data_IF_807471714908
#
_entry.id   IF_807471714908
#
_cell.length_a   1.000
_cell.length_b   1.000
_cell.length_c   1.000
_cell.angle_alpha   90.00
_cell.angle_beta   90.00
_cell.angle_gamma   90.00
#
_symmetry.space_group_name_H-M   'P 1'
#
loop_
_entity.id
_entity.type
_entity.pdbx_description
1 polymer ?
#
# COMPACT_ATOMS: atom_id res chain seq x y z
N UNK A 1 9.83 -7.25 -23.55
CA UNK A 1 9.46 -5.92 -22.65
C UNK A 1 8.02 -7.03 -22.18
N UNK A 2 7.79 -6.12 -21.10
CA UNK A 2 6.09 -6.94 -19.99
C UNK A 2 5.44 -6.37 -20.30
N UNK A 3 3.91 -7.10 -20.71
CA UNK A 3 2.70 -5.91 -21.18
C UNK A 3 2.22 -6.35 -19.82
N UNK A 4 1.54 -5.16 -19.93
CA UNK A 4 1.09 -4.58 -18.32
C UNK A 4 -0.59 -4.18 -18.91
N UNK A 5 -1.89 -5.23 -17.93
CA UNK A 5 -2.71 -4.88 -18.19
C UNK A 5 -3.40 -4.12 -16.51
N UNK A 6 -3.94 -3.13 -16.86
CA UNK A 6 -4.39 -2.42 -15.40
C UNK A 6 -6.23 -2.44 -15.55
N UNK A 7 -6.02 -2.92 -14.22
CA UNK A 7 -7.62 -3.85 -13.99
C UNK A 7 -8.16 -2.05 -13.06
N UNK A 8 -10.05 -1.64 -12.87
CA UNK A 8 -9.98 -0.39 -12.44
C UNK A 8 -9.25 0.90 -12.88
N UNK A 9 -9.20 0.44 -14.30
CA UNK A 9 -8.20 1.90 -15.26
C UNK A 9 -8.79 2.92 -15.71
N UNK A 10 -9.69 3.30 -15.48
CA UNK A 10 -10.89 4.11 -14.85
C UNK A 10 -11.14 5.09 -13.82
N UNK A 11 -10.41 4.21 -12.35
CA UNK A 11 -9.99 5.17 -11.15
C UNK A 11 -9.05 6.33 -11.35
N UNK A 12 -8.82 6.76 -10.07
CA UNK A 12 -7.53 7.82 -9.93
C UNK A 12 -6.27 7.11 -10.05
N UNK A 13 -6.06 6.30 -9.08
CA UNK A 13 -4.85 5.41 -9.25
C UNK A 13 -4.85 4.20 -10.54
N UNK A 14 -5.59 3.88 -10.69
CA UNK A 14 -5.88 3.08 -12.16
C UNK A 14 -5.06 4.05 -13.38
N UNK A 15 -5.76 5.07 -13.56
CA UNK A 15 -6.04 5.80 -14.56
C UNK A 15 -4.16 6.79 -14.18
N UNK A 16 -3.61 6.50 -13.28
CA UNK A 16 -2.18 7.04 -13.22
C UNK A 16 -1.48 6.09 -13.45
N UNK A 17 -1.37 4.52 -12.91
CA UNK A 17 -0.52 3.47 -13.44
C UNK A 17 -0.51 3.47 -15.05
N UNK A 18 -1.79 3.47 -15.60
CA UNK A 18 -2.53 3.13 -16.71
C UNK A 18 -1.26 4.41 -18.01
N UNK A 19 -1.26 5.71 -17.57
CA UNK A 19 -0.35 6.70 -18.17
C UNK A 19 1.06 6.50 -17.94
N UNK A 20 1.29 6.10 -16.12
CA UNK A 20 2.93 5.39 -16.11
C UNK A 20 3.27 4.47 -17.01
N UNK A 21 2.15 3.49 -17.01
CA UNK A 21 2.76 2.12 -17.81
C UNK A 21 3.08 2.78 -19.41
N UNK A 22 2.28 3.69 -19.65
CA UNK A 22 2.65 4.18 -21.80
C UNK A 22 3.95 5.03 -21.71
N UNK A 23 4.16 5.63 -20.41
CA UNK A 23 5.80 6.21 -20.24
C UNK A 23 6.80 5.96 -19.91
N UNK A 24 6.68 4.23 -19.53
CA UNK A 24 7.78 4.19 -19.12
C UNK A 24 8.82 3.28 -19.63
N UNK A 25 9.73 2.90 -19.91
CA UNK A 25 10.73 2.10 -20.71
C UNK A 25 10.89 0.71 -20.61
N UNK A 26 10.62 -0.21 -21.26
CA UNK A 26 10.75 -1.69 -20.75
C UNK A 26 8.72 -2.22 -20.69
N UNK A 27 8.39 -1.38 -20.76
CA UNK A 27 6.89 -1.41 -20.53
C UNK A 27 5.73 -1.80 -21.80
N UNK A 28 4.87 -2.84 -21.75
CA UNK A 28 4.25 -2.66 -23.32
C UNK A 28 2.43 -2.39 -22.59
N UNK A 29 1.68 -1.53 -22.77
CA UNK A 29 0.26 -1.57 -22.07
C UNK A 29 -0.23 -2.51 -23.15
N UNK A 30 -0.99 -3.28 -22.02
CA UNK A 30 -1.78 -4.27 -22.39
C UNK A 30 -3.16 -3.41 -22.28
N UNK A 31 -4.06 -4.55 -22.22
CA UNK A 31 -5.85 -3.78 -21.68
C UNK A 31 -6.21 -3.17 -20.38
N UNK A 32 -6.59 -1.58 -20.51
CA UNK A 32 -7.02 -1.28 -19.61
C UNK A 32 -8.69 -1.44 -19.67
N UNK A 33 -8.72 -2.08 -18.49
CA UNK A 33 -10.18 -2.70 -17.55
C UNK A 33 -10.38 -1.78 -16.82
N UNK A 34 -12.39 -1.51 -17.10
CA UNK A 34 -12.87 -0.87 -16.18
C UNK A 34 -14.58 -1.24 -16.97
N UNK A 35 -14.97 -1.86 -16.10
CA UNK A 35 -16.61 -2.35 -16.42
C UNK A 35 -17.44 -1.27 -16.68
N UNK A 36 -17.04 -0.29 -15.64
CA UNK A 36 -18.13 1.08 -15.24
C UNK A 36 -17.61 1.95 -16.26
N UNK A 37 -16.22 1.71 -16.62
CA UNK A 37 -15.99 3.54 -17.23
C UNK A 37 -15.48 2.83 -19.02
N UNK A 38 -15.82 1.85 -19.40
CA UNK A 38 -16.07 1.25 -20.66
C UNK A 38 -15.91 2.73 -21.71
N UNK A 39 -15.04 2.96 -22.87
CA UNK A 39 -14.68 4.10 -23.88
C UNK A 39 -14.12 5.04 -23.24
N UNK A 40 -13.99 5.55 -21.90
CA UNK A 40 -12.63 6.46 -21.73
C UNK A 40 -11.42 5.98 -22.59
N UNK A 41 -11.03 7.13 -22.75
CA UNK A 41 -9.75 7.24 -23.09
C UNK A 41 -8.73 7.48 -22.87
N UNK A 42 -7.65 6.86 -22.29
CA UNK A 42 -6.22 6.91 -21.83
C UNK A 42 -5.66 6.83 -22.48
N UNK A 43 -4.99 8.19 -23.28
CA UNK A 43 -4.02 8.30 -24.57
C UNK A 43 -4.75 7.53 -25.42
N UNK A 44 -4.04 6.67 -26.11
CA UNK A 44 -4.73 5.74 -27.41
C UNK A 44 -5.55 4.91 -26.81
N UNK A 45 -5.65 4.56 -25.77
CA UNK A 45 -6.16 3.00 -25.46
C UNK A 45 -7.54 3.33 -24.60
N UNK A 46 -8.56 2.94 -25.48
CA UNK A 46 -9.79 2.59 -25.07
C UNK A 46 -10.07 1.88 -23.45
N UNK A 47 -10.63 1.94 -22.72
CA UNK A 47 -10.94 1.30 -21.29
C UNK A 47 -12.00 0.22 -21.62
N UNK A 48 -11.75 -0.98 -21.56
CA UNK A 48 -12.71 -2.42 -22.21
C UNK A 48 -13.43 -2.24 -20.41
N UNK A 49 -15.19 -2.94 -20.97
CA UNK A 49 -15.63 -3.92 -20.18
C UNK A 49 -15.51 -5.31 -19.98
N UNK A 50 -14.29 -5.94 -21.12
CA UNK A 50 -14.44 -6.73 -21.76
C UNK A 50 -13.05 -7.56 -20.60
N UNK A 51 -13.17 -8.28 -19.97
CA UNK A 51 -11.96 -8.86 -19.05
C UNK A 51 -10.87 -9.54 -19.89
N UNK A 52 -11.39 -10.77 -21.35
CA UNK A 52 -10.71 -11.25 -21.93
C UNK A 52 -9.09 -10.62 -22.28
N UNK A 53 -9.26 -9.40 -22.47
CA UNK A 53 -8.01 -8.74 -22.90
C UNK A 53 -6.90 -8.78 -22.32
N UNK A 54 -7.05 -8.98 -20.72
CA UNK A 54 -6.23 -9.08 -19.84
C UNK A 54 -5.30 -10.16 -19.32
N UNK A 55 -6.44 -11.30 -20.06
CA UNK A 55 -5.11 -12.22 -20.27
C UNK A 55 -4.15 -12.08 -21.14
N UNK A 56 -4.33 -11.38 -21.96
CA UNK A 56 -2.99 -11.43 -22.92
C UNK A 56 -1.60 -11.07 -22.34
N UNK A 57 -1.77 -10.28 -21.08
CA UNK A 57 -0.83 -9.70 -20.20
C UNK A 57 -0.23 -10.53 -19.56
N UNK A 58 1.49 -9.97 -19.23
CA UNK A 58 2.11 -10.71 -18.49
C UNK A 58 2.18 -10.45 -16.67
N UNK A 59 1.45 -9.09 -16.66
CA UNK A 59 0.93 -8.50 -15.53
C UNK A 59 -0.12 -7.64 -15.56
N UNK A 60 -1.25 -7.93 -14.33
CA UNK A 60 -2.45 -7.26 -13.99
C UNK A 60 -2.14 -6.44 -13.03
N UNK A 61 -1.80 -5.01 -13.24
CA UNK A 61 -1.98 -4.13 -12.06
C UNK A 61 -3.53 -3.71 -11.64
N UNK A 62 -3.86 -4.02 -10.48
CA UNK A 62 -4.91 -4.53 -9.49
C UNK A 62 -5.37 -3.13 -8.81
N UNK A 63 -6.37 -1.90 -9.06
CA UNK A 63 -6.90 -1.22 -7.97
C UNK A 63 -8.30 -0.84 -8.20
N UNK A 64 -8.88 -1.69 -7.83
CA UNK A 64 -10.13 -2.00 -7.71
C UNK A 64 -10.90 -1.64 -6.80
N UNK A 65 -12.05 -1.86 -6.33
CA UNK A 65 -12.42 -1.83 -5.04
C UNK A 65 -12.52 -3.32 -4.05
N UNK A 66 -12.76 -3.16 -2.49
CA UNK A 66 -12.72 -4.66 -1.86
C UNK A 66 -13.59 -5.75 -1.74
N UNK A 67 -14.81 -4.91 -2.53
CA UNK A 67 -16.40 -5.99 -2.96
C UNK A 67 -15.87 -6.65 -4.09
N UNK A 68 -15.05 -6.19 -4.96
CA UNK A 68 -14.56 -6.69 -6.73
C UNK A 68 -13.32 -7.66 -6.70
N UNK A 69 -12.39 -7.18 -5.84
CA UNK A 69 -10.91 -7.46 -6.28
C UNK A 69 -10.84 -9.00 -5.94
N UNK A 70 -11.06 -9.92 -4.95
CA UNK A 70 -11.56 -11.13 -4.78
C UNK A 70 -11.50 -12.10 -6.28
N UNK A 71 -12.67 -11.62 -6.76
CA UNK A 71 -13.58 -12.21 -8.22
C UNK A 71 -12.74 -11.46 -9.04
N UNK A 72 -12.04 -10.43 -9.17
CA UNK A 72 -10.98 -10.60 -10.08
C UNK A 72 -10.05 -11.20 -9.73
N UNK A 73 -9.11 -11.07 -9.07
CA UNK A 73 -7.71 -12.02 -8.93
C UNK A 73 -8.17 -13.83 -9.10
N UNK A 74 -9.55 -14.49 -8.96
CA UNK A 74 -9.47 -15.72 -9.14
C UNK A 74 -9.50 -15.84 -10.82
N UNK A 75 -9.94 -14.85 -11.37
CA UNK A 75 -9.97 -14.15 -13.16
C UNK A 75 -8.88 -14.38 -13.44
N UNK A 76 -7.75 -13.20 -13.33
CA UNK A 76 -6.51 -13.72 -13.50
C UNK A 76 -5.41 -14.75 -13.31
N UNK A 77 -5.77 -15.30 -12.23
CA UNK A 77 -5.10 -16.57 -11.71
C UNK A 77 -5.45 -17.33 -13.05
N UNK A 78 -6.75 -17.62 -13.14
CA UNK A 78 -7.55 -19.14 -13.99
C UNK A 78 -6.86 -18.35 -15.89
N UNK A 79 -6.85 -17.27 -15.84
CA UNK A 79 -5.84 -16.46 -17.17
C UNK A 79 -4.53 -16.46 -17.34
N UNK A 80 -3.76 -17.27 -15.85
CA UNK A 80 -2.03 -17.30 -15.98
C UNK A 80 -1.47 -15.98 -15.52
N UNK A 81 -2.13 -15.17 -15.20
CA UNK A 81 -1.85 -13.78 -14.94
C UNK A 81 -0.92 -13.12 -13.84
N UNK A 82 0.17 -13.07 -13.76
CA UNK A 82 0.49 -12.11 -12.37
C UNK A 82 -0.39 -11.09 -12.15
N UNK A 83 -0.44 -10.59 -10.69
CA UNK A 83 -1.49 -9.93 -10.02
C UNK A 83 0.04 -8.75 -8.91
N UNK A 84 -0.36 -8.12 -9.29
CA UNK A 84 0.51 -6.28 -8.56
C UNK A 84 -1.16 -5.82 -8.01
N UNK A 85 -1.47 -6.07 -6.54
CA UNK A 85 -2.68 -5.54 -5.90
C UNK A 85 -2.60 -4.32 -5.18
N UNK A 86 -3.39 -3.17 -5.55
CA UNK A 86 -3.05 -1.69 -5.04
C UNK A 86 -4.47 -1.61 -4.14
N UNK A 87 -5.70 -2.38 -4.69
CA UNK A 87 -7.00 -2.43 -3.70
C UNK A 87 -6.86 -2.52 -2.23
N UNK A 88 -7.60 -1.71 -1.84
CA UNK A 88 -7.42 -2.09 -0.03
C UNK A 88 -8.41 -3.14 0.44
N UNK A 89 -8.74 -3.52 1.62
CA UNK A 89 -9.20 -3.86 2.50
C UNK A 89 -8.78 -5.53 2.36
N UNK A 90 -7.47 -5.96 2.21
CA UNK A 90 -6.62 -7.48 2.71
C UNK A 90 -6.39 -6.85 4.32
N UNK A 91 -7.41 -7.70 4.99
CA UNK A 91 -6.77 -8.18 6.53
C UNK A 91 -6.37 -9.69 6.27
N UNK A 92 -5.85 -10.12 7.70
CA UNK A 92 -5.47 -11.92 7.79
C UNK A 92 -5.98 -12.75 7.15
N UNK A 93 -7.61 -12.33 7.25
CA UNK A 93 -8.50 -14.09 6.77
C UNK A 93 -8.45 -13.58 5.26
N UNK A 94 -8.44 -12.39 5.07
CA UNK A 94 -8.79 -12.22 3.10
C UNK A 94 -7.53 -12.89 2.74
N UNK A 95 -6.19 -12.28 3.36
CA UNK A 95 -4.66 -12.73 2.46
C UNK A 95 -4.83 -14.27 3.33
N UNK A 96 -4.95 -15.38 3.70
CA UNK A 96 -5.06 -16.42 3.94
C UNK A 96 -5.79 -17.48 3.04
N UNK A 97 -7.84 -16.63 2.40
CA UNK A 97 -8.03 -17.27 1.77
C UNK A 97 -7.21 -16.60 0.42
N UNK A 98 -7.05 -15.44 0.13
CA UNK A 98 -5.91 -15.38 -1.52
C UNK A 98 -5.08 -16.37 -1.42
N UNK A 99 -4.10 -16.99 -0.55
CA UNK A 99 -3.00 -17.54 -0.67
C UNK A 99 -3.68 -19.26 -0.65
N UNK A 100 -4.46 -19.92 0.08
CA UNK A 100 -4.91 -20.78 0.16
C UNK A 100 -5.59 -21.10 -1.64
N UNK A 101 -6.05 -20.07 -2.08
CA UNK A 101 -7.04 -20.07 -3.55
C UNK A 101 -5.81 -20.24 -4.77
N UNK A 102 -4.70 -19.32 -4.26
CA UNK A 102 -3.61 -18.60 -5.16
C UNK A 102 -2.76 -20.24 -5.62
N UNK A 103 -2.49 -20.75 -4.57
CA UNK A 103 -1.55 -21.58 -4.78
C UNK A 103 0.06 -21.26 -4.28
N UNK A 104 1.11 -22.18 -5.22
CA UNK A 104 2.35 -21.53 -5.08
C UNK A 104 2.80 -20.77 -6.58
N UNK A 105 2.52 -20.74 -7.15
CA UNK A 105 2.59 -20.15 -8.33
C UNK A 105 3.67 -20.96 -9.55
N UNK A 106 3.87 -19.98 -10.29
CA UNK A 106 2.88 -19.13 -11.06
C UNK A 106 1.60 -19.20 -12.09
N UNK A 107 0.82 -18.38 -12.25
CA UNK A 107 1.13 -16.77 -11.71
C UNK A 107 2.00 -16.48 -10.45
N UNK A 108 1.74 -15.35 -10.55
CA UNK A 108 2.53 -15.04 -8.78
C UNK A 108 1.38 -13.65 -8.08
N UNK A 109 1.20 -13.24 -7.24
CA UNK A 109 0.35 -12.42 -6.81
C UNK A 109 1.21 -11.33 -5.53
N UNK A 110 1.21 -10.53 -5.94
CA UNK A 110 1.87 -9.52 -5.01
C UNK A 110 0.73 -7.86 -4.24
N UNK A 111 0.85 -8.38 -3.02
CA UNK A 111 -0.65 -7.56 -2.52
C UNK A 111 0.52 -6.69 -1.90
N UNK A 112 -0.33 -5.40 -2.21
CA UNK A 112 0.77 -4.15 -1.80
C UNK A 112 -0.01 -3.29 -0.86
N UNK A 113 0.13 -3.23 0.56
CA UNK A 113 -0.72 -1.83 1.16
C UNK A 113 -0.53 -0.78 0.86
N UNK A 114 0.70 -0.52 0.41
CA UNK A 114 1.23 0.90 0.56
C UNK A 114 2.49 1.06 -0.75
N UNK A 115 2.53 1.77 -1.55
CA UNK A 115 3.36 1.35 -2.69
C UNK A 115 4.39 2.82 -2.82
N UNK A 116 4.16 3.55 -1.59
CA UNK A 116 5.26 4.35 -1.70
C UNK A 116 6.20 4.35 -0.26
N UNK A 117 7.42 3.71 -1.56
CA UNK A 117 8.61 3.29 -1.00
C UNK A 117 9.68 4.02 0.71
N UNK A 118 9.46 5.41 0.28
CA UNK A 118 9.57 6.37 1.82
C UNK A 118 8.92 5.86 2.51
N UNK A 119 7.21 5.40 2.93
CA UNK A 119 6.58 5.15 3.90
C UNK A 119 7.10 3.55 3.60
N UNK A 120 7.51 2.64 2.96
CA UNK A 120 7.84 1.51 3.18
C UNK A 120 9.06 1.12 4.34
N UNK A 121 10.03 2.28 3.83
CA UNK A 121 11.09 2.58 4.27
C UNK A 121 11.34 3.09 5.17
N UNK A 122 10.75 4.31 6.14
CA UNK A 122 10.06 4.45 7.60
C UNK A 122 9.68 3.74 8.56
N UNK A 123 8.82 2.95 7.83
CA UNK A 123 8.11 1.54 8.94
C UNK A 123 9.48 0.90 9.39
N UNK A 124 10.56 0.35 8.07
CA UNK A 124 11.65 -0.45 8.76
C UNK A 124 12.54 0.23 9.79
N UNK A 125 13.00 1.41 9.13
CA UNK A 125 13.79 2.60 10.54
C UNK A 125 13.15 2.87 11.54
N UNK A 126 11.83 2.36 11.54
CA UNK A 126 11.09 2.61 13.01
C UNK A 126 10.88 1.35 13.64
N UNK A 127 10.76 0.07 13.41
CA UNK A 127 11.29 -0.78 13.82
C UNK A 127 12.69 -1.02 14.16
N UNK A 128 13.56 -0.73 13.38
CA UNK A 128 14.83 -0.45 13.81
C UNK A 128 15.27 0.45 14.97
N UNK A 129 15.00 1.18 15.06
CA UNK A 129 15.05 2.63 16.30
C UNK A 129 14.44 1.64 17.24
N UNK A 130 13.31 1.45 17.19
CA UNK A 130 12.33 0.87 18.60
C UNK A 130 13.25 -0.01 19.80
N UNK A 131 14.05 -0.63 19.63
CA UNK A 131 14.34 -1.25 20.40
C UNK A 131 15.34 -0.32 21.40
N UNK A 132 15.79 0.89 20.64
CA UNK A 132 17.10 1.94 21.80
C UNK A 132 16.20 3.04 22.22
N UNK A 133 15.21 3.09 22.05
CA UNK A 133 14.13 4.30 22.41
C UNK A 133 13.54 3.73 23.97
N UNK A 134 12.95 4.69 24.80
CA UNK A 134 12.39 4.39 25.73
C UNK A 134 11.30 4.76 25.68
N UNK A 135 10.77 5.40 24.33
CA UNK A 135 9.00 5.56 23.89
C UNK A 135 9.16 5.99 22.60
N UNK A 136 7.70 5.79 22.22
CA UNK A 136 7.94 6.21 20.58
C UNK A 136 6.01 6.69 20.95
N UNK A 137 5.96 7.69 19.56
CA UNK A 137 4.84 7.95 19.13
C UNK A 137 4.38 8.42 17.84
N UNK A 138 3.26 8.30 17.44
CA UNK A 138 3.33 8.31 15.74
C UNK A 138 2.23 9.29 15.62
N UNK A 139 2.60 10.28 14.44
CA UNK A 139 1.29 11.17 14.07
C UNK A 139 1.06 11.01 12.32
N UNK A 140 0.39 10.42 12.28
CA UNK A 140 -0.13 10.61 10.52
C UNK A 140 -1.16 11.78 10.28
N UNK A 141 -0.88 12.71 9.44
CA UNK A 141 -1.79 13.63 8.78
C UNK A 141 -1.81 13.20 7.26
N UNK A 142 -3.41 13.28 7.20
CA UNK A 142 -3.91 13.06 5.57
C UNK A 142 -4.80 14.13 4.98
N UNK A 143 -5.34 14.40 4.10
CA UNK A 143 -6.61 15.58 4.02
C UNK A 143 -7.42 14.95 4.10
N UNK A 144 -8.41 15.91 4.56
CA UNK A 144 -9.71 15.79 5.14
C UNK A 144 -11.04 15.13 4.84
N UNK A 145 -10.51 14.34 3.18
CA UNK A 145 -11.57 13.34 3.09
C UNK A 145 -10.94 11.99 3.32
N UNK A 146 -9.68 11.91 3.92
CA UNK A 146 -9.76 10.68 4.37
C UNK A 146 -10.85 9.82 5.87
N UNK A 147 -11.25 8.68 5.17
CA UNK A 147 -12.64 8.18 5.59
C UNK A 147 -11.99 7.58 7.25
N UNK A 148 -10.85 6.80 7.13
CA UNK A 148 -10.74 5.82 8.28
C UNK A 148 -9.54 6.79 8.98
N UNK A 149 -9.78 6.85 10.27
CA UNK A 149 -8.41 7.56 11.44
C UNK A 149 -8.13 6.07 12.58
N UNK A 150 -6.95 5.73 12.62
CA UNK A 150 -5.58 5.56 12.11
C UNK A 150 -5.85 5.39 10.72
N UNK A 151 -4.55 6.11 10.04
CA UNK A 151 -4.20 4.96 8.59
C UNK A 151 -3.87 4.06 8.47
N UNK A 152 -3.91 2.97 8.16
CA UNK A 152 -3.42 1.74 7.76
C UNK A 152 -2.12 1.65 7.83
N UNK A 153 -1.51 2.45 7.35
CA UNK A 153 -0.28 2.13 7.50
C UNK A 153 0.61 3.00 8.64
N UNK A 154 -0.17 3.84 9.63
CA UNK A 154 0.04 4.47 10.82
C UNK A 154 -0.30 3.57 11.78
N UNK A 155 -1.57 2.37 12.00
CA UNK A 155 -1.34 0.91 12.22
C UNK A 155 -0.31 0.11 12.66
N UNK A 156 -0.07 -0.46 10.98
CA UNK A 156 0.94 -1.68 10.76
C UNK A 156 2.73 -0.64 11.53
N UNK A 157 2.68 0.65 11.56
CA UNK A 157 4.23 0.67 11.74
C UNK A 157 4.07 0.96 13.29
N UNK A 158 2.89 1.62 14.00
CA UNK A 158 2.50 1.55 15.34
C UNK A 158 2.70 -0.64 15.84
N UNK A 159 2.22 -1.14 15.11
CA UNK A 159 1.98 -2.72 15.77
C UNK A 159 3.64 -2.90 14.83
N UNK A 160 4.13 -2.82 14.25
CA UNK A 160 5.50 -3.05 14.15
C UNK A 160 6.66 -2.66 15.51
N UNK A 161 6.44 -1.56 15.81
CA UNK A 161 7.66 -0.79 16.76
C UNK A 161 7.07 -1.40 17.55
N UNK A 162 5.94 -2.23 18.37
CA UNK A 162 5.33 -2.54 19.59
C UNK A 162 5.75 -4.30 19.48
N UNK A 163 5.95 -4.62 18.50
CA UNK A 163 6.70 -6.55 18.11
C UNK A 163 8.19 -6.53 17.79
N UNK A 164 8.62 -5.48 18.46
CA UNK A 164 10.26 -5.64 18.89
C UNK A 164 10.85 -4.61 20.07
N UNK A 165 9.77 -3.92 20.79
CA UNK A 165 9.74 -2.95 21.85
C UNK A 165 9.02 -2.78 22.59
N UNK A 166 8.64 -3.33 23.90
CA UNK A 166 8.18 -2.61 24.89
C UNK A 166 7.85 -1.20 24.79
N UNK A 167 6.46 -0.69 24.62
CA UNK A 167 6.57 0.65 24.25
C UNK A 167 5.22 1.07 25.46
N UNK A 168 5.02 -0.01 26.34
CA UNK A 168 4.11 0.43 27.35
C UNK A 168 4.74 1.10 28.64
N UNK A 169 4.87 2.56 28.09
CA UNK A 169 5.43 3.93 29.27
C UNK A 169 4.17 4.25 29.62
N UNK A 170 4.36 4.31 30.91
CA UNK A 170 3.22 5.08 32.53
C UNK A 170 3.64 6.10 31.89
N UNK A 171 2.86 7.29 30.79
CA UNK A 171 2.70 8.52 31.51
C UNK A 171 2.49 9.15 32.61
N UNK A 172 2.63 10.44 33.71
CA UNK A 172 1.72 11.01 34.93
C UNK A 172 1.27 11.97 33.98
N UNK A 173 0.78 11.61 32.95
CA UNK A 173 0.23 12.80 32.67
C UNK A 173 -1.74 12.92 32.75
N UNK A 174 -2.41 13.60 33.56
CA UNK A 174 -4.01 13.39 33.22
C UNK A 174 -4.41 14.24 32.36
N UNK A 175 -5.30 13.28 31.59
CA UNK A 175 -5.71 13.98 30.36
C UNK A 175 -7.04 15.08 30.35
N UNK A 176 -7.00 16.23 30.59
CA UNK A 176 -8.39 17.06 30.79
C UNK A 176 -8.97 16.66 29.97
N UNK A 177 -9.17 16.82 29.07
CA UNK A 177 -9.85 16.41 27.17
C UNK A 177 -9.42 14.81 26.99
N UNK A 178 -10.80 13.92 26.88
CA UNK A 178 -10.86 12.52 26.97
C UNK A 178 -10.13 12.50 25.38
N UNK A 179 -8.92 11.48 24.66
CA UNK A 179 -8.46 11.49 23.23
C UNK A 179 -6.97 12.15 23.34
N UNK A 180 -6.86 13.21 24.14
CA UNK A 180 -5.84 14.39 24.47
C UNK A 180 -4.54 13.66 24.05
N UNK A 181 -4.11 12.86 24.25
CA UNK A 181 -2.87 11.70 24.15
C UNK A 181 -2.71 10.79 22.92
N UNK A 182 -4.10 10.71 22.44
CA UNK A 182 -4.23 10.10 21.05
C UNK A 182 -4.89 8.85 21.04
N UNK A 183 -4.73 7.84 20.20
CA UNK A 183 -5.26 6.07 20.48
C UNK A 183 -4.26 5.52 20.71
N UNK A 184 -4.29 4.33 21.74
CA UNK A 184 -3.38 3.23 21.43
C UNK A 184 -3.52 1.94 20.81
N UNK A 185 -2.58 1.78 20.05
CA UNK A 185 -2.11 0.78 18.48
C UNK A 185 -0.83 -0.04 19.56
N UNK A 186 -1.51 -1.19 20.24
CA UNK A 186 -0.34 -1.65 20.57
C UNK A 186 0.68 -1.54 21.83
N UNK A 187 -0.34 -0.80 22.54
CA UNK A 187 0.68 0.16 23.56
C UNK A 187 1.17 1.80 22.84
N UNK A 188 1.72 1.46 21.41
CA UNK A 188 2.21 2.77 21.08
C UNK A 188 0.61 3.92 20.54
N UNK A 189 1.15 5.47 21.17
CA UNK A 189 0.13 6.52 20.94
C UNK A 189 -0.34 6.80 19.32
N UNK A 190 -0.86 7.07 18.90
CA UNK A 190 -0.93 7.53 17.49
C UNK A 190 -1.98 8.47 17.16
N UNK A 191 -1.53 9.58 16.75
CA UNK A 191 -2.01 10.47 16.41
C UNK A 191 -2.43 10.55 14.81
N UNK A 192 -3.97 11.18 15.27
CA UNK A 192 -4.76 11.62 13.75
C UNK A 192 -4.83 12.80 13.04
N UNK A 193 -4.35 13.25 12.38
CA UNK A 193 -4.70 14.87 11.86
C UNK A 193 -5.05 14.88 10.54
N UNK A 194 -6.39 15.53 10.22
CA UNK A 194 -6.98 15.27 8.92
C UNK A 194 -7.23 17.15 8.55
N UNK A 195 -6.61 17.68 7.51
CA UNK A 195 -6.68 18.97 6.98
C UNK A 195 -6.72 18.69 5.42
N UNK A 196 -7.29 20.18 4.68
CA UNK A 196 -7.26 20.53 3.59
C UNK A 196 -5.53 21.31 3.06
N UNK A 197 -5.59 19.97 1.99
CA UNK A 197 -3.92 20.40 1.37
C UNK A 197 -2.89 19.32 1.93
N UNK A 198 -3.32 18.55 2.69
CA UNK A 198 -2.20 17.58 3.16
C UNK A 198 -2.64 16.53 2.15
N UNK A 199 -1.48 15.70 1.97
CA UNK A 199 -1.78 14.10 1.07
C UNK A 199 -1.61 12.99 1.77
N UNK A 200 -0.64 12.64 2.32
CA UNK A 200 -0.42 11.68 3.15
C UNK A 200 0.91 11.89 3.79
N UNK A 201 1.14 11.70 5.09
CA UNK A 201 2.65 12.39 5.53
C UNK A 201 2.38 10.94 6.40
N UNK A 202 3.48 10.71 7.16
CA UNK A 202 3.56 9.91 8.86
C UNK A 202 5.23 10.94 9.42
N UNK A 203 5.00 10.78 10.45
CA UNK A 203 6.44 10.68 11.75
C UNK A 203 5.81 10.21 12.86
N UNK A 204 7.36 9.22 12.96
CA UNK A 204 7.60 8.67 14.33
C UNK A 204 8.76 9.18 15.03
N UNK A 205 8.31 9.53 16.76
CA UNK A 205 9.49 10.05 17.25
C UNK A 205 9.52 9.50 18.46
N UNK A 206 10.67 8.98 18.73
CA UNK A 206 11.06 7.92 20.01
C UNK A 206 12.13 9.43 20.44
N UNK A 207 11.70 8.59 21.93
CA UNK A 207 12.04 9.55 23.38
C UNK A 207 12.91 8.48 24.30
N UNK A 208 14.09 9.07 24.76
CA UNK A 208 15.01 8.56 25.74
C UNK A 208 15.14 9.73 26.58
N UNK A 209 16.34 9.38 27.49
CA UNK A 209 16.37 10.59 28.19
C UNK A 209 17.51 11.35 27.77
N UNK A 210 17.08 12.75 27.59
CA UNK A 210 18.44 13.36 27.05
C UNK A 210 18.24 13.44 25.28
N UNK A 211 17.36 12.80 24.93
CA UNK A 211 17.42 12.69 23.31
C UNK A 211 16.34 12.21 22.76
N UNK A 212 16.02 12.65 21.59
CA UNK A 212 14.94 12.34 20.98
C UNK A 212 15.52 11.98 19.19
N UNK A 213 14.33 11.42 18.87
CA UNK A 213 14.84 10.69 17.15
C UNK A 213 13.55 10.83 16.54
N UNK A 214 13.46 12.06 15.42
CA UNK A 214 12.08 11.79 14.36
C UNK A 214 12.57 11.22 13.04
N UNK A 215 11.56 10.62 12.49
CA UNK A 215 11.50 9.95 11.50
C UNK A 215 10.18 10.52 10.49
N UNK A 216 10.49 11.41 9.35
CA UNK A 216 9.48 11.98 8.72
C UNK A 216 9.83 11.42 7.46
N UNK A 217 8.08 11.19 7.24
CA UNK A 217 7.97 11.17 5.74
C UNK A 217 6.68 11.67 4.64
N UNK A 218 6.94 12.50 4.16
CA UNK A 218 5.72 13.32 3.28
C UNK A 218 5.78 12.98 1.81
N UNK A 219 4.33 12.10 1.29
CA UNK A 219 3.82 12.28 0.27
C UNK A 219 3.18 13.40 0.05
N UNK A 220 3.74 13.89 -1.27
CA UNK A 220 3.02 15.93 -1.51
C UNK A 220 2.32 15.56 -2.60
N UNK A 221 2.72 14.34 -3.45
CA UNK A 221 1.32 14.14 -4.55
C UNK A 221 1.62 12.51 -4.79
N UNK A 222 0.25 11.99 -5.32
CA UNK A 222 0.19 10.73 -5.63
C UNK A 222 1.32 9.87 -6.90
N UNK A 223 1.91 10.89 -7.36
CA UNK A 223 2.93 10.17 -8.10
C UNK A 223 4.11 9.69 -7.62
N UNK A 224 4.33 9.76 -6.33
CA UNK A 224 5.18 9.48 -5.72
C UNK A 224 4.60 7.80 -4.80
N UNK A 225 3.58 6.76 -5.57
CA UNK A 225 3.37 5.72 -5.41
C UNK A 225 4.08 4.86 -6.58
N UNK A 226 4.01 5.54 -7.97
CA UNK A 226 4.43 4.86 -9.67
C UNK A 226 5.80 4.38 -9.07
N UNK A 227 6.88 4.64 -8.54
CA UNK A 227 8.04 4.23 -8.68
C UNK A 227 7.95 2.57 -7.50
N UNK A 228 7.55 2.96 -7.16
CA UNK A 228 6.54 1.32 -5.97
C UNK A 228 5.74 0.25 -7.14
N UNK A 229 4.70 0.64 -8.19
CA UNK A 229 4.42 0.08 -8.68
C UNK A 229 4.98 -0.74 -9.88
N UNK A 230 6.16 0.23 -10.08
CA UNK A 230 6.99 -0.36 -11.39
C UNK A 230 8.00 -1.45 -11.02
N UNK A 231 8.20 -1.10 -9.76
CA UNK A 231 9.41 -1.93 -9.14
C UNK A 231 8.51 -2.94 -8.72
N UNK A 232 7.08 -3.33 -8.16
CA UNK A 232 6.07 -4.34 -8.26
C UNK A 232 5.99 -5.17 -9.35
N UNK A 233 5.75 -4.39 -10.14
CA UNK A 233 5.57 -4.74 -11.87
C UNK A 233 6.85 -5.72 -12.31
N UNK A 234 8.08 -5.32 -12.30
CA UNK A 234 9.48 -5.83 -12.50
C UNK A 234 9.42 -6.95 -11.57
N UNK A 235 9.27 -6.58 -10.97
CA UNK A 235 9.34 -8.18 -9.95
C UNK A 235 8.82 -8.97 -9.33
N UNK A 236 7.25 -9.54 -9.62
CA UNK A 236 6.18 -9.82 -9.20
C UNK A 236 6.47 -11.65 -9.97
N UNK A 237 7.08 -11.28 -10.91
CA UNK A 237 7.57 -12.70 -11.73
C UNK A 237 8.31 -13.62 -10.53
N UNK A 238 9.41 -12.95 -9.94
CA UNK A 238 10.18 -13.34 -9.10
C UNK A 238 9.78 -14.03 -7.68
N UNK A 239 8.98 -13.47 -7.87
CA UNK A 239 8.15 -13.75 -6.02
C UNK A 239 7.70 -15.33 -5.90
N UNK A 240 7.57 -16.10 -5.16
CA UNK A 240 6.84 -17.26 -4.63
C UNK A 240 5.13 -17.13 -4.64
N UNK A 241 3.90 -17.77 -5.13
CA UNK A 241 2.71 -17.39 -4.84
C UNK A 241 1.74 -16.54 -4.96
N UNK A 242 1.36 -16.14 -3.64
CA UNK A 242 0.75 -14.96 -2.67
C UNK A 242 2.52 -14.23 -1.73
N UNK A 243 2.53 -13.39 -1.89
CA UNK A 243 3.54 -12.23 -1.12
C UNK A 243 3.02 -11.11 -0.90
N UNK A 244 3.48 -10.17 0.23
CA UNK A 244 2.64 -8.74 0.36
C UNK A 244 3.97 -8.29 1.21
N UNK A 245 3.47 -6.78 1.15
CA UNK A 245 4.37 -5.52 1.07
C UNK A 245 5.63 -5.44 0.36
N UNK A 246 6.30 -4.38 0.04
CA UNK A 246 7.20 -4.27 -1.09
C UNK A 246 8.41 -4.35 -0.48
N UNK A 247 9.04 -4.76 1.43
CA UNK A 247 10.34 -5.10 1.90
C UNK A 247 11.04 -6.19 1.26
N UNK A 248 10.56 -6.93 1.25
CA UNK A 248 11.58 -8.24 0.24
C UNK A 248 12.22 -7.65 -0.87
N UNK A 249 11.44 -6.99 -1.90
CA UNK A 249 11.70 -6.51 -3.11
C UNK A 249 12.84 -5.29 -2.99
N UNK A 250 12.74 -4.46 -1.97
CA UNK A 250 13.46 -3.34 -1.66
C UNK A 250 14.71 -4.24 -0.55
N UNK A 251 14.62 -5.21 0.02
CA UNK A 251 15.89 -6.31 0.36
C UNK A 251 16.35 -5.51 1.77
N UNK A 252 14.97 -5.13 2.64
CA UNK A 252 14.85 -4.67 3.88
C UNK A 252 14.09 -5.19 4.62
#
# INVERSE_FOLDING_TARGET
MTRVAVSGAGGRMGRMVAETIREADGLEPGAFYDPERAGLMIGDIAVTADPAGVGAADVVVEFTRPDVVMENLARWQEMGVHAVVGTSGFDAGRLEQLSGTWGDGPPNCLVVPNFSIGAVVLMRLAELAAPYFAAAEVIELHHDRKADAPSGTALATAERIAAVADQERATESTELVAGARGAAVAGVPVHSIRLPGLVAHQEVLFGSLGETLTLRHDTTDRAAFMPGVLLAIARVGDLPGVTVGLEQLLGI
#
